data_IF_555089376905
#
_entry.id   IF_555089376905
#
_cell.length_a   1.000
_cell.length_b   1.000
_cell.length_c   1.000
_cell.angle_alpha   90.00
_cell.angle_beta   90.00
_cell.angle_gamma   90.00
#
_symmetry.space_group_name_H-M   'P 1'
#
loop_
_entity.id
_entity.type
_entity.pdbx_description
1 polymer ?
#
# COMPACT_ATOMS: atom_id res chain seq x y z
N UNK A 1 -25.05 0.88 -5.26
CA UNK A 1 -24.14 0.42 -5.51
C UNK A 1 -22.73 1.35 -5.16
N UNK A 2 -22.28 1.69 -4.03
CA UNK A 2 -21.67 2.41 -3.25
C UNK A 2 -20.65 2.03 -2.38
N UNK A 3 -20.11 0.84 -2.37
CA UNK A 3 -19.00 -0.20 -1.56
C UNK A 3 -17.86 -0.38 -1.98
N UNK A 4 -17.49 0.04 -3.07
CA UNK A 4 -16.51 -0.78 -4.13
C UNK A 4 -15.08 0.35 -3.95
N UNK A 5 -14.90 1.74 -2.97
CA UNK A 5 -13.98 1.82 -2.92
C UNK A 5 -13.13 2.09 -1.67
N UNK A 6 -12.30 1.42 -1.32
CA UNK A 6 -11.44 0.54 -0.03
C UNK A 6 -10.85 -0.81 -0.38
N UNK A 7 -9.79 -1.19 -0.78
CA UNK A 7 -8.65 -0.57 0.09
C UNK A 7 -7.11 -0.24 -0.63
N UNK A 8 -7.02 0.70 -1.63
CA UNK A 8 -5.65 0.82 -2.57
C UNK A 8 -4.85 1.77 -1.63
N UNK A 9 -4.93 2.60 -0.76
CA UNK A 9 -4.07 3.35 -0.07
C UNK A 9 -3.37 3.57 1.31
N UNK A 10 -3.31 1.88 1.71
CA UNK A 10 -2.95 2.00 2.96
C UNK A 10 -1.38 1.23 2.80
N UNK A 11 -0.53 1.83 2.00
CA UNK A 11 1.17 1.16 2.35
C UNK A 11 2.10 1.62 1.79
N UNK A 12 2.25 3.08 2.10
CA UNK A 12 3.25 4.19 2.09
C UNK A 12 3.05 5.16 3.08
N UNK A 13 2.72 5.29 4.72
CA UNK A 13 3.31 5.67 5.84
C UNK A 13 4.08 5.79 6.48
N UNK A 14 5.30 6.36 6.40
CA UNK A 14 6.29 6.56 7.53
C UNK A 14 7.39 7.44 7.26
N UNK A 15 8.09 8.17 8.35
CA UNK A 15 8.66 9.06 9.16
C UNK A 15 8.61 10.40 7.67
N UNK A 16 8.09 11.74 9.06
CA UNK A 16 9.10 12.49 9.42
C UNK A 16 8.78 13.46 10.65
N UNK A 17 9.07 13.51 11.43
CA UNK A 17 9.03 14.38 12.77
C UNK A 17 10.19 14.95 12.87
N UNK A 18 10.02 16.57 12.67
CA UNK A 18 10.91 17.37 13.64
C UNK A 18 10.55 17.78 15.30
N UNK A 19 11.90 17.86 15.46
CA UNK A 19 11.43 18.00 17.37
C UNK A 19 11.29 19.41 17.09
N UNK A 20 10.61 20.50 18.07
CA UNK A 20 10.42 21.46 18.58
C UNK A 20 11.80 22.43 19.41
N UNK A 21 12.43 23.33 18.86
CA UNK A 21 11.65 24.52 20.10
C UNK A 21 12.57 25.99 19.48
N UNK A 22 11.60 26.77 20.15
CA UNK A 22 12.18 27.89 20.75
C UNK A 22 10.58 28.80 21.21
N UNK A 23 10.72 29.33 22.33
CA UNK A 23 9.33 30.12 23.22
C UNK A 23 9.56 31.23 23.48
N UNK A 24 10.00 32.39 22.67
CA UNK A 24 9.91 33.69 22.94
C UNK A 24 9.76 34.55 21.41
N UNK A 25 8.07 34.16 20.81
CA UNK A 25 7.85 34.85 19.93
C UNK A 25 6.20 34.87 19.99
N UNK A 26 5.14 35.25 21.41
CA UNK A 26 3.89 34.20 21.04
C UNK A 26 2.95 35.69 21.12
N UNK A 27 3.21 36.23 21.23
CA UNK A 27 1.83 38.03 20.95
C UNK A 27 1.84 38.61 19.96
N UNK A 28 2.39 38.21 18.97
CA UNK A 28 1.80 38.59 17.50
C UNK A 28 1.93 37.80 15.99
N UNK A 29 2.60 36.42 16.30
CA UNK A 29 2.24 35.04 15.79
C UNK A 29 0.73 34.33 16.12
N UNK A 30 0.78 34.45 17.52
CA UNK A 30 -0.82 33.63 18.28
C UNK A 30 -1.95 34.07 17.24
N UNK A 31 -2.37 35.43 16.86
CA UNK A 31 -3.33 35.79 15.78
C UNK A 31 -3.31 35.34 14.47
N UNK A 32 -2.11 35.23 13.69
CA UNK A 32 -2.16 34.60 12.33
C UNK A 32 -2.48 33.08 12.52
N UNK A 33 -1.76 32.47 13.88
CA UNK A 33 -2.98 30.84 13.33
C UNK A 33 -3.77 30.74 13.81
N UNK A 34 -4.29 31.69 14.77
CA UNK A 34 -5.58 31.37 15.12
C UNK A 34 -6.67 31.80 14.09
N UNK A 35 -6.29 32.88 13.26
CA UNK A 35 -6.72 33.58 12.28
C UNK A 35 -6.62 31.98 10.71
N UNK A 36 -5.37 31.43 10.93
CA UNK A 36 -5.51 30.27 9.92
C UNK A 36 -6.54 28.97 10.34
N UNK A 37 -6.51 29.22 11.95
CA UNK A 37 -7.57 27.94 12.28
C UNK A 37 -8.91 28.50 12.07
N UNK A 38 -9.08 29.54 12.07
CA UNK A 38 -10.80 29.81 11.73
C UNK A 38 -10.68 29.66 10.45
N UNK A 39 -10.19 30.36 9.37
CA UNK A 39 -10.03 29.98 8.03
C UNK A 39 -10.49 27.88 7.62
N UNK A 40 -9.48 27.33 8.40
CA UNK A 40 -9.57 26.07 7.95
C UNK A 40 -11.02 25.62 9.13
N UNK A 41 -11.91 25.61 9.44
CA UNK A 41 -12.77 25.78 10.33
C UNK A 41 -14.04 26.10 9.52
N UNK A 42 -14.04 27.44 8.77
CA UNK A 42 -15.26 28.33 9.11
C UNK A 42 -15.14 28.11 7.15
N UNK A 43 -14.10 28.50 6.40
CA UNK A 43 -14.01 28.29 5.13
C UNK A 43 -14.22 26.94 4.53
N UNK A 44 -13.17 25.82 5.11
CA UNK A 44 -12.92 24.94 4.97
C UNK A 44 -13.80 23.33 5.57
N UNK A 45 -14.33 24.18 6.20
CA UNK A 45 -15.55 23.36 6.73
C UNK A 45 -15.09 22.15 7.79
N UNK A 46 -13.52 22.12 8.19
CA UNK A 46 -12.66 21.38 9.41
C UNK A 46 -13.32 20.90 10.32
N UNK A 47 -13.26 19.88 10.98
CA UNK A 47 -13.03 20.01 12.57
C UNK A 47 -11.72 20.34 12.82
N UNK A 48 -12.21 20.81 14.40
CA UNK A 48 -10.82 21.56 15.20
C UNK A 48 -9.97 20.71 15.33
N UNK A 49 -9.87 19.50 15.66
CA UNK A 49 -8.70 18.71 15.38
C UNK A 49 -8.32 18.19 14.10
N UNK A 50 -8.81 18.33 12.82
CA UNK A 50 -8.24 18.24 11.55
C UNK A 50 -7.58 19.80 10.91
N UNK A 51 -8.11 20.72 11.61
CA UNK A 51 -7.44 21.94 11.54
C UNK A 51 -5.74 21.70 11.97
N UNK A 52 -6.18 21.64 13.56
CA UNK A 52 -4.98 21.54 14.66
C UNK A 52 -3.53 20.72 13.91
N UNK A 53 -4.08 19.54 13.35
CA UNK A 53 -3.15 18.34 12.57
C UNK A 53 -2.94 18.82 11.26
N UNK A 54 -3.21 19.91 10.73
CA UNK A 54 -2.90 20.26 9.45
C UNK A 54 -1.90 21.63 9.63
N UNK A 55 -1.95 22.03 10.75
CA UNK A 55 -1.28 23.58 10.87
C UNK A 55 -0.22 22.81 11.78
N UNK A 56 -0.02 22.01 12.51
CA UNK A 56 0.70 21.45 13.79
C UNK A 56 1.65 20.23 12.16
N UNK A 57 1.69 20.32 11.14
CA UNK A 57 2.20 19.27 10.12
C UNK A 57 2.94 20.36 9.33
N UNK A 58 2.59 21.34 9.31
CA UNK A 58 3.10 22.77 8.46
C UNK A 58 4.58 22.87 9.40
N UNK A 59 5.43 23.43 8.62
CA UNK A 59 6.68 24.45 8.64
C UNK A 59 7.46 24.98 8.34
N UNK A 60 6.01 26.08 7.60
CA UNK A 60 6.71 27.07 7.10
C UNK A 60 6.28 28.53 8.32
N UNK A 61 6.83 29.51 7.29
CA UNK A 61 6.48 30.80 8.18
C UNK A 61 5.40 30.66 8.21
N UNK A 62 4.33 31.84 9.17
CA UNK A 62 2.93 31.39 9.55
C UNK A 62 2.41 32.01 8.36
N UNK A 63 2.96 33.28 7.64
CA UNK A 63 2.39 34.53 7.11
C UNK A 63 2.11 33.71 5.74
N UNK A 64 2.92 32.53 5.30
CA UNK A 64 2.51 31.85 4.39
C UNK A 64 1.27 30.96 4.49
N UNK A 65 1.18 30.43 5.65
CA UNK A 65 0.10 29.69 5.84
C UNK A 65 -0.78 30.31 5.51
N UNK A 66 -1.71 31.55 6.01
CA UNK A 66 -2.26 32.31 5.49
C UNK A 66 -2.88 32.57 4.47
N UNK A 67 -1.44 33.27 3.66
CA UNK A 67 -1.98 33.55 2.02
C UNK A 67 -2.04 32.03 1.59
N UNK A 68 -1.67 30.93 1.67
CA UNK A 68 -1.60 29.89 0.82
C UNK A 68 -3.43 29.34 0.86
N UNK A 69 -3.94 29.51 2.52
CA UNK A 69 -5.45 29.00 2.39
C UNK A 69 -6.23 30.07 1.31
N UNK A 70 -5.83 31.34 1.28
CA UNK A 70 -6.79 31.99 0.36
C UNK A 70 -6.53 31.61 -0.80
N UNK A 71 -5.39 31.91 -1.10
CA UNK A 71 -4.95 31.10 -2.72
C UNK A 71 -5.42 29.62 -3.14
N UNK A 72 -5.46 28.75 -1.76
CA UNK A 72 -6.08 27.43 -2.53
C UNK A 72 -7.87 27.61 -2.41
N UNK A 73 -8.53 28.57 -1.80
CA UNK A 73 -9.74 28.89 -1.40
C UNK A 73 -10.21 29.74 -2.96
N UNK A 74 -9.02 30.78 -3.00
CA UNK A 74 -9.81 31.44 -4.64
C UNK A 74 -9.75 30.24 -5.80
N UNK A 75 -8.55 29.38 -5.94
CA UNK A 75 -8.82 28.30 -6.71
C UNK A 75 -9.73 26.69 -6.96
N UNK A 76 -10.47 27.34 -5.67
CA UNK A 76 -11.76 26.35 -5.74
C UNK A 76 -11.56 25.25 -5.40
N UNK A 77 -10.29 25.04 -3.81
CA UNK A 77 -9.89 23.75 -3.57
C UNK A 77 -10.62 23.62 -2.33
N UNK A 78 -10.92 22.33 -2.09
CA UNK A 78 -12.08 21.61 -1.08
C UNK A 78 -11.56 21.41 0.10
N UNK A 79 -11.61 21.50 1.50
CA UNK A 79 -11.34 21.46 2.11
C UNK A 79 -10.81 20.22 2.95
N UNK A 80 -11.69 18.62 2.22
CA UNK A 80 -11.58 17.68 2.07
C UNK A 80 -10.22 17.34 1.40
N UNK A 81 -9.89 18.09 0.30
CA UNK A 81 -8.70 18.00 -0.38
C UNK A 81 -7.93 18.66 0.39
N UNK A 82 -7.51 19.84 0.93
CA UNK A 82 -7.10 20.47 1.65
C UNK A 82 -6.12 19.09 3.06
N UNK A 83 -7.17 18.64 3.75
CA UNK A 83 -6.78 17.79 4.58
C UNK A 83 -5.86 16.13 3.86
N UNK A 84 -6.28 16.01 2.52
CA UNK A 84 -5.37 15.16 2.48
C UNK A 84 -4.13 15.19 1.79
N UNK A 85 -3.79 16.41 1.69
CA UNK A 85 -2.69 16.85 0.90
C UNK A 85 -1.96 18.15 1.87
N UNK A 86 -2.07 18.07 3.10
CA UNK A 86 -1.72 18.80 4.15
C UNK A 86 -0.11 19.80 3.96
N UNK A 87 0.93 18.73 3.30
CA UNK A 87 1.67 19.64 2.85
C UNK A 87 1.86 20.62 1.67
N UNK A 88 0.95 20.84 1.15
CA UNK A 88 0.50 22.53 -0.07
C UNK A 88 0.74 23.38 0.87
N UNK A 89 -0.06 23.45 1.85
CA UNK A 89 0.09 24.74 2.70
C UNK A 89 1.50 25.06 3.27
N UNK A 90 2.61 23.97 3.26
CA UNK A 90 3.81 24.07 3.58
C UNK A 90 4.70 24.63 2.93
N UNK A 91 4.44 25.49 1.65
CA UNK A 91 5.05 26.12 0.43
C UNK A 91 5.08 27.10 1.19
N UNK A 92 5.97 28.29 0.31
CA UNK A 92 5.99 29.81 -0.02
C UNK A 92 4.65 30.15 -0.73
N UNK A 93 4.18 31.36 -0.54
CA UNK A 93 3.31 31.24 -1.02
C UNK A 93 3.64 31.95 -2.46
N UNK A 94 4.65 32.54 -3.27
CA UNK A 94 5.05 32.86 -4.69
C UNK A 94 5.37 31.54 -5.30
N UNK A 95 5.78 30.60 -4.58
CA UNK A 95 6.11 29.28 -5.21
C UNK A 95 4.65 28.44 -5.54
N UNK A 96 3.87 28.11 -4.28
CA UNK A 96 2.53 27.27 -4.98
C UNK A 96 1.98 28.21 -5.69
N UNK A 97 1.60 29.66 -5.63
CA UNK A 97 1.25 30.42 -7.19
C UNK A 97 1.57 30.28 -8.21
N UNK A 98 2.95 30.27 -8.52
CA UNK A 98 3.62 29.75 -9.99
C UNK A 98 3.24 28.47 -10.21
N UNK A 99 3.56 27.42 -9.40
CA UNK A 99 2.56 26.49 -9.48
C UNK A 99 1.68 26.07 -10.07
N UNK A 100 0.64 26.51 -9.23
CA UNK A 100 -0.87 26.63 -9.92
C UNK A 100 -0.89 27.05 -11.30
N UNK A 101 -0.54 28.52 -11.78
CA UNK A 101 -0.67 28.83 -13.08
C UNK A 101 -0.43 28.02 -13.94
N UNK A 102 1.02 27.07 -13.32
CA UNK A 102 1.89 25.82 -14.28
C UNK A 102 0.93 24.90 -14.45
N UNK A 103 0.21 24.38 -13.51
CA UNK A 103 -1.04 23.09 -13.74
C UNK A 103 -1.89 23.55 -15.02
N UNK A 104 -2.02 24.90 -14.72
CA UNK A 104 -3.68 25.19 -15.52
C UNK A 104 -3.23 25.49 -17.51
N UNK A 105 -1.53 25.10 -17.44
CA UNK A 105 -1.68 25.59 -18.87
C UNK A 105 -1.81 24.52 -19.58
N UNK A 106 -1.82 24.46 -21.44
CA UNK A 106 -2.72 23.70 -21.91
C UNK A 106 -1.88 22.34 -21.52
N UNK A 107 -2.37 21.01 -21.72
CA UNK A 107 -1.94 19.72 -21.99
C UNK A 107 -1.69 19.16 -20.50
N UNK A 108 -1.62 19.86 -19.20
CA UNK A 108 -1.92 19.32 -17.65
C UNK A 108 -3.40 19.10 -17.12
N UNK A 109 -3.64 19.86 -16.56
CA UNK A 109 -4.64 19.88 -16.14
C UNK A 109 -6.35 21.08 -16.21
N UNK A 110 -7.67 20.23 -16.44
CA UNK A 110 -8.36 20.60 -16.54
C UNK A 110 -8.53 22.27 -15.33
N UNK A 111 -8.72 21.57 -14.27
CA UNK A 111 -8.84 21.97 -12.60
C UNK A 111 -7.71 22.47 -11.99
N UNK A 112 -7.20 23.07 -11.60
CA UNK A 112 -6.58 23.22 -10.02
C UNK A 112 -6.67 22.10 -9.50
N UNK A 113 -7.47 21.54 -8.92
CA UNK A 113 -8.25 20.61 -7.84
C UNK A 113 -7.49 19.42 -8.49
N UNK A 114 -7.81 18.85 -10.07
CA UNK A 114 -7.16 18.04 -10.80
C UNK A 114 -6.05 17.85 -11.13
N UNK A 115 -4.55 18.81 -10.57
CA UNK A 115 -3.29 18.96 -10.67
C UNK A 115 -2.61 19.09 -9.26
N UNK A 116 -3.40 19.40 -7.70
CA UNK A 116 -2.84 19.44 -6.96
C UNK A 116 -1.77 18.73 -6.83
N UNK A 117 -1.43 17.15 -6.53
CA UNK A 117 -0.31 16.69 -6.72
C UNK A 117 0.97 16.70 -7.10
N UNK A 118 0.26 17.77 -8.42
CA UNK A 118 1.95 17.81 -9.18
C UNK A 118 2.83 18.91 -8.51
N UNK A 119 2.08 19.83 -7.32
CA UNK A 119 2.64 20.93 -6.52
C UNK A 119 3.45 20.70 -5.86
N UNK A 120 3.52 19.40 -5.30
CA UNK A 120 4.83 18.46 -4.91
C UNK A 120 5.73 18.39 -5.98
N UNK A 121 5.65 18.25 -7.30
CA UNK A 121 7.42 18.51 -8.07
C UNK A 121 7.74 19.59 -8.03
N UNK A 122 8.99 19.57 -8.51
CA UNK A 122 10.13 20.70 -8.84
C UNK A 122 9.34 21.40 -10.70
N UNK A 123 9.17 22.70 -10.79
CA UNK A 123 8.92 23.49 -11.85
C UNK A 123 9.55 22.66 -13.45
N UNK A 124 10.52 22.18 -13.34
CA UNK A 124 11.46 21.87 -14.18
C UNK A 124 11.01 20.34 -14.56
N UNK A 125 10.48 19.57 -13.59
CA UNK A 125 9.52 18.64 -13.72
C UNK A 125 8.11 18.17 -14.72
N UNK A 126 7.45 19.51 -13.91
CA UNK A 126 6.18 19.80 -14.17
C UNK A 126 6.37 20.09 -15.95
N UNK A 127 7.70 20.77 -16.08
CA UNK A 127 7.65 20.84 -17.57
C UNK A 127 7.73 19.78 -18.33
N UNK A 128 8.75 19.22 -17.74
CA UNK A 128 9.31 17.78 -18.74
C UNK A 128 7.92 16.78 -18.81
N UNK A 129 6.80 16.67 -17.88
CA UNK A 129 5.59 16.06 -17.73
C UNK A 129 4.87 17.21 -19.22
N UNK A 130 4.90 17.98 -19.07
CA UNK A 130 4.05 18.28 -19.81
C UNK A 130 4.36 18.75 -21.58
N UNK A 131 5.68 18.53 -21.61
CA UNK A 131 6.36 18.52 -23.05
C UNK A 131 5.99 16.77 -23.46
N UNK A 132 6.33 16.15 -22.22
CA UNK A 132 5.40 14.19 -22.53
C UNK A 132 4.29 14.36 -23.06
N UNK A 133 3.20 15.08 -22.22
CA UNK A 133 1.82 14.80 -22.35
C UNK A 133 1.48 15.60 -24.15
N UNK A 134 1.99 16.60 -24.17
CA UNK A 134 2.15 17.12 -25.36
C UNK A 134 2.15 16.34 -26.52
N UNK A 135 3.51 16.05 -26.67
CA UNK A 135 3.77 14.51 -27.39
C UNK A 135 3.02 13.63 -27.38
N UNK A 136 2.22 12.71 -26.52
CA UNK A 136 1.56 12.25 -26.50
C UNK A 136 0.29 12.05 -26.77
N UNK A 137 -0.39 13.42 -26.73
CA UNK A 137 -1.98 13.81 -27.04
C UNK A 137 -2.82 12.92 -28.30
N UNK A 138 -1.91 12.95 -29.45
CA UNK A 138 -2.47 12.13 -30.50
C UNK A 138 -3.46 10.69 -30.15
N UNK A 139 -2.37 9.93 -28.74
CA UNK A 139 -2.86 8.89 -28.48
C UNK A 139 -3.76 8.93 -27.43
N UNK A 140 -4.38 10.11 -27.03
CA UNK A 140 -5.76 9.82 -26.21
C UNK A 140 -6.78 10.78 -26.51
N UNK A 141 -7.53 10.67 -28.01
CA UNK A 141 -8.27 11.78 -28.21
C UNK A 141 -9.75 11.70 -27.90
N UNK A 142 -9.70 11.05 -26.40
CA UNK A 142 -10.62 11.26 -25.63
C UNK A 142 -10.61 12.08 -24.22
N UNK A 143 -9.20 12.07 -24.02
CA UNK A 143 -8.55 12.68 -22.79
C UNK A 143 -7.50 13.98 -22.87
N UNK A 144 -7.62 14.79 -21.99
CA UNK A 144 -6.73 15.68 -22.17
C UNK A 144 -5.00 15.32 -22.38
N UNK A 145 -4.88 14.18 -21.05
CA UNK A 145 -3.86 13.39 -20.94
C UNK A 145 -3.94 12.34 -20.36
N UNK A 146 -2.72 11.61 -20.33
CA UNK A 146 -3.17 10.16 -19.71
C UNK A 146 -3.05 9.99 -18.28
N UNK A 147 -3.09 11.13 -17.65
CA UNK A 147 -3.37 11.32 -16.39
C UNK A 147 -4.91 11.11 -16.07
N UNK A 148 -5.87 11.55 -16.79
CA UNK A 148 -7.45 11.40 -17.27
C UNK A 148 -7.54 10.27 -17.60
N UNK A 149 -6.70 9.81 -18.54
CA UNK A 149 -7.52 8.47 -19.35
C UNK A 149 -6.80 7.24 -18.06
N UNK A 150 -5.47 7.52 -17.48
CA UNK A 150 -4.95 6.22 -16.76
C UNK A 150 -6.40 6.26 -15.08
N UNK A 151 -6.70 7.81 -15.32
CA UNK A 151 -7.67 7.76 -13.68
C UNK A 151 -9.31 6.91 -14.26
N UNK A 152 -9.58 7.46 -15.41
CA UNK A 152 -10.99 6.60 -15.99
C UNK A 152 -10.70 4.98 -15.75
N UNK A 153 -9.36 4.26 -16.52
CA UNK A 153 -8.89 3.17 -16.94
C UNK A 153 -9.47 2.52 -14.97
N UNK A 154 -8.52 2.99 -14.53
CA UNK A 154 -8.36 2.80 -12.84
C UNK A 154 -9.34 2.92 -12.22
N UNK A 155 -10.57 3.68 -12.79
CA UNK A 155 -11.74 4.21 -12.03
C UNK A 155 -12.01 5.22 -10.59
N UNK A 156 -10.65 5.87 -10.90
CA UNK A 156 -10.24 6.75 -9.62
C UNK A 156 -10.73 8.18 -9.85
N UNK A 157 -11.16 8.84 -9.28
CA UNK A 157 -11.50 10.33 -9.16
C UNK A 157 -9.52 10.97 -10.07
N UNK A 158 -10.03 12.10 -10.43
CA UNK A 158 -8.36 12.79 -11.66
C UNK A 158 -7.33 12.73 -10.20
N UNK A 159 -8.41 14.25 -9.35
CA UNK A 159 -7.83 14.86 -8.10
C UNK A 159 -7.24 13.69 -7.20
N UNK A 160 -7.59 12.49 -7.39
CA UNK A 160 -7.13 11.74 -6.06
C UNK A 160 -6.03 10.90 -7.08
N UNK A 161 -6.14 10.64 -7.99
CA UNK A 161 -5.04 9.91 -8.75
C UNK A 161 -3.61 10.73 -9.10
N UNK A 162 -4.10 12.06 -9.21
CA UNK A 162 -2.64 13.26 -9.50
C UNK A 162 -2.10 13.17 -7.84
N UNK A 163 -2.93 13.13 -7.17
CA UNK A 163 -2.15 13.29 -5.74
C UNK A 163 -1.24 11.73 -5.47
N UNK A 164 -1.73 11.02 -5.82
CA UNK A 164 -0.81 9.47 -6.04
C UNK A 164 0.53 9.40 -6.62
N UNK A 165 0.28 10.29 -7.55
CA UNK A 165 1.40 9.78 -8.87
C UNK A 165 2.44 11.23 -9.63
N UNK A 166 1.56 12.58 -8.65
CA UNK A 166 2.47 13.51 -7.98
C UNK A 166 4.01 13.69 -7.90
N UNK A 167 4.12 12.37 -7.47
CA UNK A 167 5.48 12.10 -7.02
C UNK A 167 6.40 12.46 -7.77
N UNK A 168 8.11 12.15 -7.75
CA UNK A 168 8.92 12.06 -8.85
C UNK A 168 9.35 10.16 -9.22
N UNK A 169 8.25 9.74 -9.70
CA UNK A 169 7.83 8.41 -10.30
C UNK A 169 8.07 8.47 -11.79
N UNK A 170 9.42 7.73 -12.36
CA UNK A 170 8.70 7.39 -14.00
C UNK A 170 8.16 6.56 -14.52
N UNK A 171 6.84 6.67 -13.91
CA UNK A 171 5.62 5.95 -14.20
C UNK A 171 4.87 6.50 -15.27
N UNK A 172 4.95 7.71 -14.78
CA UNK A 172 4.46 8.82 -15.97
C UNK A 172 4.89 9.12 -17.36
N UNK A 173 6.25 8.90 -16.98
CA UNK A 173 7.27 8.94 -18.30
C UNK A 173 7.61 7.56 -18.68
N UNK A 174 6.55 6.44 -18.59
CA UNK A 174 6.96 4.65 -19.35
C UNK A 174 5.56 4.90 -20.06
N UNK A 175 6.15 4.14 -21.22
CA UNK A 175 5.23 4.14 -22.47
C UNK A 175 3.53 3.45 -22.39
N UNK A 176 2.99 4.20 -22.68
CA UNK A 176 1.58 3.82 -21.72
C UNK A 176 0.77 2.57 -22.44
N UNK A 177 1.65 1.79 -23.09
CA UNK A 177 1.38 0.33 -23.82
C UNK A 177 1.52 -0.46 -22.41
N UNK A 178 2.99 0.16 -21.85
CA UNK A 178 3.74 -0.89 -20.77
C UNK A 178 2.99 -0.47 -19.42
N UNK A 179 2.10 0.83 -19.72
CA UNK A 179 1.25 0.66 -18.47
C UNK A 179 0.04 0.25 -18.37
N UNK A 180 -0.53 0.48 -19.53
CA UNK A 180 -1.78 -0.20 -19.82
C UNK A 180 -1.56 -1.79 -19.50
N UNK A 181 -0.44 -2.59 -20.05
CA UNK A 181 0.20 -4.14 -19.87
C UNK A 181 0.29 -4.30 -18.41
N UNK A 182 0.78 -3.17 -17.71
CA UNK A 182 0.77 -3.41 -15.74
C UNK A 182 -0.83 -3.20 -15.25
N UNK A 183 -1.63 -2.22 -16.00
CA UNK A 183 -2.98 -2.60 -14.78
C UNK A 183 -3.46 -3.20 -15.69
N UNK A 184 -4.05 -4.29 -16.57
CA UNK A 184 -4.59 -4.78 -16.93
C UNK A 184 -4.09 -6.61 -15.89
N UNK A 185 -2.62 -6.48 -16.21
CA UNK A 185 -1.78 -7.49 -15.37
C UNK A 185 -2.32 -7.22 -14.28
N UNK A 186 -2.41 -6.32 -12.95
CA UNK A 186 -2.90 -6.15 -11.90
C UNK A 186 -3.70 -6.30 -11.36
N UNK A 187 -5.12 -6.10 -12.19
CA UNK A 187 -6.34 -6.07 -12.40
C UNK A 187 -6.58 -7.53 -13.00
N UNK A 188 -6.19 -8.27 -13.74
CA UNK A 188 -6.48 -9.66 -13.41
C UNK A 188 -5.89 -10.43 -12.21
N UNK A 189 -5.09 -10.03 -11.87
CA UNK A 189 -4.26 -11.14 -10.84
C UNK A 189 -5.09 -10.44 -9.69
N UNK A 190 -5.47 -9.71 -9.23
CA UNK A 190 -6.03 -8.74 -8.21
C UNK A 190 -7.97 -9.65 -8.29
N UNK A 191 -8.17 -9.58 -9.17
CA UNK A 191 -9.37 -10.21 -9.70
C UNK A 191 -9.07 -11.57 -9.20
N UNK A 192 -8.30 -12.17 -10.04
CA UNK A 192 -8.57 -13.70 -9.68
C UNK A 192 -8.31 -14.20 -8.06
N UNK A 193 -7.13 -13.43 -7.56
CA UNK A 193 -6.27 -13.49 -6.37
C UNK A 193 -8.09 -14.00 -5.28
N UNK A 194 -8.49 -12.20 -5.63
CA UNK A 194 -10.14 -12.28 -4.58
C UNK A 194 -10.68 -12.94 -4.76
N UNK A 195 -11.28 -13.42 -6.62
CA UNK A 195 -12.27 -14.66 -6.45
C UNK A 195 -11.89 -16.34 -6.20
N UNK A 196 -10.66 -16.57 -6.13
CA UNK A 196 -10.15 -17.38 -5.32
C UNK A 196 -9.97 -17.65 -3.79
N UNK A 197 -9.87 -16.33 -3.39
CA UNK A 197 -9.88 -15.83 -2.00
C UNK A 197 -11.04 -16.38 -1.16
N UNK A 198 -12.49 -15.70 -2.01
CA UNK A 198 -14.24 -15.89 -2.34
C UNK A 198 -14.06 -17.55 -2.31
N UNK A 199 -13.83 -17.73 -3.23
CA UNK A 199 -14.45 -19.52 -3.67
C UNK A 199 -13.46 -20.12 -2.42
N UNK A 200 -12.36 -20.25 -1.72
CA UNK A 200 -11.50 -20.93 -0.84
C UNK A 200 -12.10 -20.79 0.35
N UNK A 201 -12.87 -19.23 0.86
CA UNK A 201 -13.30 -18.96 1.98
C UNK A 201 -15.10 -19.34 2.23
N UNK A 202 -15.58 -19.33 1.04
CA UNK A 202 -16.76 -20.02 0.76
C UNK A 202 -17.95 -19.62 1.58
N UNK A 203 -18.38 -20.48 2.94
CA UNK A 203 -19.12 -19.68 3.82
C UNK A 203 -18.70 -19.04 5.29
N UNK A 204 -17.32 -19.00 5.29
CA UNK A 204 -16.55 -18.45 6.01
C UNK A 204 -16.41 -16.68 6.38
N UNK A 205 -16.60 -16.50 7.47
CA UNK A 205 -16.20 -14.96 7.80
C UNK A 205 -15.16 -14.32 7.74
N UNK A 206 -14.22 -15.19 7.41
CA UNK A 206 -12.23 -14.99 8.08
C UNK A 206 -11.82 -15.87 7.42
N UNK A 207 -10.94 -15.60 7.62
CA UNK A 207 -9.28 -16.73 7.07
C UNK A 207 -9.16 -17.43 8.49
N UNK A 208 -9.28 -16.98 9.74
CA UNK A 208 -9.19 -17.73 11.19
C UNK A 208 -10.49 -18.58 11.17
N UNK A 209 -11.49 -18.30 11.13
CA UNK A 209 -12.60 -19.60 11.01
C UNK A 209 -12.76 -19.94 9.89
N UNK A 210 -11.75 -20.15 8.78
CA UNK A 210 -11.35 -20.90 7.61
C UNK A 210 -10.76 -22.03 8.18
N UNK A 211 -9.48 -21.66 8.52
CA UNK A 211 -8.61 -22.24 9.64
C UNK A 211 -8.49 -23.18 10.21
N UNK A 212 -9.38 -22.76 11.16
CA UNK A 212 -9.87 -23.27 12.66
C UNK A 212 -10.48 -24.72 12.62
N UNK A 213 -11.23 -23.83 11.77
CA UNK A 213 -12.20 -25.40 10.81
C UNK A 213 -11.15 -26.51 10.07
N UNK A 214 -10.95 -26.23 9.50
CA UNK A 214 -9.52 -26.86 8.50
C UNK A 214 -8.80 -27.67 9.44
N UNK A 215 -8.13 -27.14 10.36
CA UNK A 215 -7.32 -27.66 11.75
C UNK A 215 -8.13 -28.30 12.97
N UNK A 216 -8.99 -28.43 13.19
CA UNK A 216 -10.04 -28.84 14.16
C UNK A 216 -9.94 -28.42 15.60
N UNK A 217 -9.23 -26.56 15.51
CA UNK A 217 -9.33 -26.17 16.49
C UNK A 217 -10.01 -25.04 17.24
N UNK A 218 -9.81 -24.49 17.94
CA UNK A 218 -10.73 -22.99 18.16
C UNK A 218 -9.88 -21.98 17.73
N UNK A 219 -10.68 -20.91 16.92
CA UNK A 219 -10.56 -19.65 16.99
C UNK A 219 -9.65 -19.21 17.48
N UNK A 220 -9.75 -19.12 19.01
CA UNK A 220 -9.00 -18.11 20.17
C UNK A 220 -7.27 -18.49 19.95
N UNK A 221 -6.69 -19.97 20.18
CA UNK A 221 -5.66 -20.43 19.56
C UNK A 221 -5.21 -19.93 18.87
N UNK A 222 -5.71 -20.00 17.69
CA UNK A 222 -5.18 -19.59 16.29
C UNK A 222 -4.64 -18.34 16.42
N UNK A 223 -5.76 -17.45 16.60
CA UNK A 223 -5.18 -16.04 16.98
C UNK A 223 -3.84 -15.93 17.69
N UNK A 224 -4.31 -16.54 18.86
CA UNK A 224 -2.91 -16.71 19.93
C UNK A 224 -1.96 -16.56 19.03
N UNK A 225 -1.41 -17.67 17.70
CA UNK A 225 -0.33 -18.06 16.94
C UNK A 225 -0.61 -16.83 15.66
N UNK A 226 -1.36 -16.61 15.43
CA UNK A 226 -1.10 -15.52 14.60
C UNK A 226 -0.16 -13.89 15.45
N UNK A 227 -1.01 -13.52 16.22
CA UNK A 227 -0.43 -12.20 17.22
C UNK A 227 1.35 -12.85 17.36
N UNK A 228 1.81 -13.83 17.68
CA UNK A 228 3.24 -14.09 18.04
C UNK A 228 3.60 -14.27 16.39
N UNK A 229 2.82 -13.97 15.19
CA UNK A 229 3.67 -14.83 13.95
C UNK A 229 2.85 -13.37 12.62
N UNK A 230 3.77 -12.32 12.63
CA UNK A 230 3.07 -11.41 11.51
C UNK A 230 3.37 -11.41 10.48
N UNK A 231 3.96 -12.65 10.05
CA UNK A 231 4.49 -12.85 8.95
C UNK A 231 2.77 -13.74 7.95
N UNK A 232 2.61 -14.53 9.59
CA UNK A 232 1.34 -15.67 9.03
C UNK A 232 0.19 -14.45 8.39
N UNK A 233 -0.11 -13.46 9.33
CA UNK A 233 -1.30 -12.79 8.91
C UNK A 233 -1.43 -12.02 7.60
N UNK A 234 -0.09 -11.99 6.87
CA UNK A 234 0.30 -11.31 5.54
C UNK A 234 -0.19 -12.45 4.42
N UNK A 235 -0.42 -13.73 5.09
CA UNK A 235 -0.33 -15.19 3.81
C UNK A 235 -1.56 -15.39 3.39
N UNK A 236 -1.94 -15.18 2.05
CA UNK A 236 -2.70 -15.82 1.28
C UNK A 236 -3.79 -16.49 1.30
N UNK A 237 -4.82 -17.34 1.61
CA UNK A 237 -5.76 -18.58 2.14
C UNK A 237 -4.98 -19.06 0.98
N UNK A 238 -5.43 -18.98 -0.32
CA UNK A 238 -4.61 -19.87 -1.08
C UNK A 238 -3.34 -20.71 -0.75
N UNK A 239 -2.19 -20.47 -0.49
CA UNK A 239 -1.42 -20.96 0.32
C UNK A 239 -1.40 -21.68 1.35
N UNK A 240 -2.49 -21.02 2.18
CA UNK A 240 -2.74 -22.37 3.98
C UNK A 240 -3.46 -23.36 2.57
N UNK A 241 -4.30 -23.42 2.01
CA UNK A 241 -4.84 -24.42 1.43
C UNK A 241 -4.13 -25.58 1.09
N UNK A 242 -3.06 -25.34 -0.02
CA UNK A 242 -2.26 -25.59 -1.07
C UNK A 242 -1.16 -26.67 -0.01
N UNK A 243 -0.98 -26.01 1.08
CA UNK A 243 0.33 -26.55 1.92
C UNK A 243 -0.70 -27.64 2.89
N UNK A 244 -1.89 -26.97 3.19
CA UNK A 244 -2.73 -27.99 4.34
C UNK A 244 -3.00 -29.60 3.44
N UNK A 245 -3.48 -29.53 2.14
CA UNK A 245 -3.78 -30.35 1.19
C UNK A 245 -2.51 -31.13 1.20
N UNK A 246 -1.28 -30.59 0.86
CA UNK A 246 0.41 -31.24 0.86
C UNK A 246 0.35 -32.10 1.93
N UNK A 247 0.47 -31.20 3.43
CA UNK A 247 0.37 -31.88 4.65
C UNK A 247 -0.54 -33.21 4.81
N UNK A 248 -1.64 -33.02 4.40
CA UNK A 248 -2.85 -33.80 4.95
C UNK A 248 -2.60 -35.19 3.91
N UNK A 249 -2.33 -34.94 2.75
CA UNK A 249 -1.84 -36.20 2.00
C UNK A 249 -0.70 -37.10 1.94
N UNK A 250 0.14 -36.24 3.11
CA UNK A 250 1.14 -37.01 3.23
C UNK A 250 1.45 -37.52 4.86
N UNK A 251 -0.40 -37.28 5.48
CA UNK A 251 -0.88 -38.17 6.65
C UNK A 251 -0.51 -37.51 7.98
N UNK A 252 -0.05 -35.98 7.45
CA UNK A 252 0.05 -35.12 8.83
C UNK A 252 -0.91 -34.76 9.56
N UNK A 253 -1.17 -34.83 11.03
CA UNK A 253 -1.97 -34.28 11.15
C UNK A 253 -2.88 -33.17 11.69
N UNK A 254 -3.70 -32.58 11.87
CA UNK A 254 -3.88 -31.45 12.23
C UNK A 254 -2.69 -30.80 13.32
N UNK A 255 -2.70 -31.57 14.54
CA UNK A 255 -2.30 -31.35 15.84
C UNK A 255 -0.64 -31.11 15.54
N UNK A 256 0.10 -32.15 14.51
CA UNK A 256 1.19 -32.03 14.26
C UNK A 256 1.24 -30.09 13.09
N UNK A 257 0.72 -29.90 12.58
CA UNK A 257 0.67 -28.57 12.00
C UNK A 257 0.37 -27.47 12.65
N UNK A 258 -0.15 -27.23 13.47
CA UNK A 258 -0.82 -26.85 14.68
C UNK A 258 0.54 -26.75 15.63
N UNK A 259 1.17 -27.22 15.70
CA UNK A 259 2.90 -27.24 16.76
C UNK A 259 3.74 -26.41 16.03
N UNK A 260 3.63 -26.54 14.63
CA UNK A 260 4.32 -25.78 13.79
C UNK A 260 4.15 -24.96 12.37
N UNK A 261 3.17 -24.20 12.66
CA UNK A 261 2.71 -22.93 11.69
C UNK A 261 3.31 -22.25 10.84
N UNK A 262 4.72 -22.49 11.11
CA UNK A 262 6.06 -21.93 10.62
C UNK A 262 6.12 -23.00 9.44
N UNK A 263 5.51 -23.56 8.91
CA UNK A 263 6.04 -24.14 7.96
C UNK A 263 4.70 -24.03 6.45
N UNK A 264 4.00 -22.67 6.71
CA UNK A 264 3.24 -21.69 5.98
C UNK A 264 4.11 -20.37 5.51
N UNK A 265 5.03 -20.22 5.84
CA UNK A 265 5.60 -19.82 5.55
C UNK A 265 6.56 -19.53 4.47
N UNK A 266 7.08 -21.13 4.05
CA UNK A 266 7.77 -21.33 3.27
C UNK A 266 6.99 -21.81 1.94
N UNK A 267 7.59 -22.18 0.45
CA UNK A 267 7.01 -22.52 -0.46
C UNK A 267 6.51 -23.97 -0.43
N UNK A 268 5.46 -24.38 -1.36
CA UNK A 268 4.75 -25.54 -1.52
C UNK A 268 5.62 -26.68 -2.09
N UNK A 269 6.52 -26.46 -3.46
CA UNK A 269 7.38 -26.94 -3.64
C UNK A 269 9.29 -27.14 -3.12
N UNK A 270 9.49 -26.24 -2.74
CA UNK A 270 10.22 -26.67 -1.10
C UNK A 270 9.75 -27.73 -0.06
N UNK A 271 8.20 -27.64 0.46
CA UNK A 271 7.76 -28.42 1.29
C UNK A 271 7.67 -30.02 1.01
N UNK A 272 7.19 -30.01 -0.55
CA UNK A 272 6.83 -30.99 -1.18
C UNK A 272 8.46 -31.77 -1.33
N UNK A 273 9.45 -31.30 -1.73
CA UNK A 273 10.95 -31.84 -2.19
C UNK A 273 11.79 -32.56 -0.93
N UNK A 274 11.43 -31.45 0.46
CA UNK A 274 11.86 -32.21 1.61
C UNK A 274 11.39 -33.24 2.25
N UNK A 275 9.82 -33.06 1.74
CA UNK A 275 9.22 -34.61 2.27
C UNK A 275 9.77 -35.80 1.29
N UNK A 276 9.53 -35.60 0.28
CA UNK A 276 10.24 -36.53 -0.49
C UNK A 276 11.91 -37.09 -0.07
N UNK A 277 12.78 -36.07 -0.16
CA UNK A 277 13.89 -36.35 0.18
C UNK A 277 13.87 -37.14 1.87
N UNK A 278 13.02 -36.91 2.36
CA UNK A 278 12.95 -37.89 3.69
C UNK A 278 12.53 -39.14 3.94
N UNK A 279 11.58 -39.03 2.79
CA UNK A 279 11.04 -40.27 2.37
C UNK A 279 11.76 -41.04 1.31
N UNK A 280 12.80 -40.57 0.83
CA UNK A 280 13.92 -41.39 -0.14
C UNK A 280 14.68 -42.15 0.82
N UNK A 281 14.94 -41.31 2.27
CA UNK A 281 15.98 -41.98 3.08
C UNK A 281 15.28 -43.03 4.20
N UNK A 282 14.15 -43.34 4.01
CA UNK A 282 13.19 -44.12 4.62
C UNK A 282 13.19 -44.07 5.97
N UNK A 283 13.22 -42.16 6.11
CA UNK A 283 12.73 -41.30 7.55
C UNK A 283 11.51 -40.90 7.06
N UNK A 284 10.43 -41.89 7.75
CA UNK A 284 9.06 -41.59 8.35
C UNK A 284 8.49 -42.62 9.19
N UNK A 285 7.70 -41.76 10.24
CA UNK A 285 7.14 -40.68 9.85
C UNK A 285 8.44 -39.80 10.60
N UNK A 286 8.35 -38.38 10.36
CA UNK A 286 9.35 -37.19 10.43
C UNK A 286 8.81 -36.34 11.44
N UNK A 287 9.55 -35.27 12.42
CA UNK A 287 9.13 -34.23 12.98
C UNK A 287 8.98 -33.56 12.00
N UNK A 288 8.01 -32.43 11.90
CA UNK A 288 7.40 -31.10 11.37
C UNK A 288 8.71 -30.00 11.61
N UNK A 289 9.29 -29.95 12.60
CA UNK A 289 10.31 -28.99 12.69
C UNK A 289 11.36 -29.01 11.28
N UNK A 290 11.47 -30.26 11.02
CA UNK A 290 12.50 -30.58 9.92
C UNK A 290 12.07 -29.58 8.94
N UNK A 291 10.91 -30.09 8.10
CA UNK A 291 10.41 -28.86 6.92
C UNK A 291 10.88 -27.81 7.17
N UNK A 292 10.91 -26.89 8.34
CA UNK A 292 11.04 -25.45 8.70
C UNK A 292 12.66 -25.34 8.77
N UNK A 293 13.81 -25.90 8.73
CA UNK A 293 15.01 -26.19 9.15
C UNK A 293 15.45 -25.23 7.74
N UNK A 294 17.19 -24.34 8.65
CA UNK A 294 18.06 -23.53 6.89
C UNK A 294 18.37 -24.62 6.05
N UNK A 295 18.70 -24.58 4.93
CA UNK A 295 18.71 -25.50 4.09
C UNK A 295 20.52 -26.07 4.41
N UNK A 296 21.10 -25.28 4.83
CA UNK A 296 22.41 -25.89 5.38
C UNK A 296 22.08 -26.99 6.81
N UNK A 297 21.27 -26.56 7.33
CA UNK A 297 20.94 -27.96 8.37
C UNK A 297 19.83 -29.17 8.10
N UNK A 298 19.03 -28.52 7.09
CA UNK A 298 18.67 -29.73 6.56
C UNK A 298 19.55 -30.49 5.82
N UNK A 299 20.08 -30.44 5.29
CA UNK A 299 21.54 -30.81 4.24
C UNK A 299 22.11 -31.57 5.46
N UNK A 300 22.81 -31.14 6.56
CA UNK A 300 23.53 -31.45 7.35
C UNK A 300 22.71 -33.05 8.43
N UNK A 301 21.13 -32.97 8.55
CA UNK A 301 20.32 -33.74 8.92
C UNK A 301 20.15 -34.94 7.92
N UNK A 302 19.96 -34.75 6.99
CA UNK A 302 19.34 -36.04 5.33
C UNK A 302 20.89 -36.63 5.78
N UNK A 303 22.05 -35.77 5.29
CA UNK A 303 23.27 -36.40 4.98
C UNK A 303 23.83 -37.64 6.26
N UNK A 304 23.75 -37.30 7.62
CA UNK A 304 23.50 -38.31 8.83
C UNK A 304 22.88 -39.30 8.71
N UNK A 305 21.47 -38.71 8.51
CA UNK A 305 20.31 -40.16 8.28
C UNK A 305 20.99 -41.09 7.37
N UNK A 306 21.27 -40.41 6.04
CA UNK A 306 21.63 -41.23 4.75
C UNK A 306 22.95 -42.24 5.80
N UNK A 307 24.06 -41.61 6.08
CA UNK A 307 25.28 -42.45 6.81
C UNK A 307 24.38 -43.13 7.46
N UNK A 308 23.63 -43.30 8.81
CA UNK A 308 23.05 -43.92 9.43
C UNK A 308 22.49 -45.48 8.88
N UNK A 309 21.34 -45.13 7.84
CA UNK A 309 20.40 -46.08 7.31
C UNK A 309 21.16 -47.01 6.30
N UNK A 310 22.63 -46.41 5.84
CA UNK A 310 23.28 -47.35 5.10
C UNK A 310 24.11 -48.48 5.90
N UNK A 311 24.03 -48.09 7.24
CA UNK A 311 25.43 -48.90 8.54
C UNK A 311 24.56 -49.84 9.04
N UNK A 312 23.08 -49.92 9.13
CA UNK A 312 22.19 -50.76 9.39
C UNK A 312 21.57 -51.57 8.27
N UNK A 313 21.08 -51.54 7.13
CA UNK A 313 20.76 -52.52 6.46
C UNK A 313 22.16 -53.30 5.33
#
# INVERSE_FOLDING_TARGET
>A
MTQLLRPCVCLLATVCRPARSSTTLRTALGDTLDTAMGMLQDVFGMTHEDAQYILISCSVPEQDILSNLRILHQCGIGGEQVHRIPWIIGQSADVLEEKLRKIQEPFLFQQHSDGLGFCQLRLGQINTYQAHFRKEAPNFPHHPNRIYYLAERIKVPVELFSEKVGKPHRTLLLNIKRIDSFIDMFHREFCERYQSEKELLGNHKSLLSYLAERLHCEPSLLEEKFESNEILKRLHISKFSRILDLLYAEGITAQEIMSCMRVFQYSEERTAARIKELKDIGFFPFPMILLCRTPAQFKNIVAMYRKKFKEEG
#
